data_IF_408142130900
#
_entry.id   IF_408142130900
#
_cell.length_a   1.000
_cell.length_b   1.000
_cell.length_c   1.000
_cell.angle_alpha   90.00
_cell.angle_beta   90.00
_cell.angle_gamma   90.00
#
_symmetry.space_group_name_H-M   'P 1'
#
loop_
_entity.id
_entity.type
_entity.pdbx_description
1 polymer ?
#
# COMPACT_ATOMS: atom_id res chain seq x y z
N UNK A 1 -13.73 -7.69 -18.26
CA UNK A 1 -12.84 -6.54 -17.86
C UNK A 1 -11.31 -6.62 -17.86
N UNK A 2 -10.41 -7.66 -17.25
CA UNK A 2 -9.14 -7.83 -17.12
C UNK A 2 -8.14 -7.37 -18.51
N UNK A 3 -8.95 -8.38 -19.31
CA UNK A 3 -8.22 -8.59 -20.60
C UNK A 3 -8.16 -6.97 -21.40
N UNK A 4 -9.07 -5.91 -21.05
CA UNK A 4 -8.83 -4.82 -21.06
C UNK A 4 -8.25 -3.88 -20.92
N UNK A 5 -7.42 -3.70 -19.87
CA UNK A 5 -6.91 -2.90 -18.87
C UNK A 5 -4.69 -3.38 -19.35
N UNK A 6 -4.87 -4.54 -19.40
CA UNK A 6 -3.55 -4.82 -19.60
C UNK A 6 -2.70 -4.43 -20.90
N UNK A 7 -3.90 -4.63 -22.33
CA UNK A 7 -3.45 -4.72 -23.34
C UNK A 7 -3.35 -3.34 -23.93
N UNK A 8 -3.64 -2.20 -23.16
CA UNK A 8 -3.85 -0.81 -23.83
C UNK A 8 -2.39 -0.11 -23.75
N UNK A 9 -1.98 0.15 -24.55
CA UNK A 9 -0.77 0.95 -24.53
C UNK A 9 -0.11 2.26 -24.44
N UNK A 10 -1.59 3.10 -23.43
CA UNK A 10 -1.48 3.59 -22.58
C UNK A 10 -2.72 3.82 -21.37
N UNK A 11 -2.15 2.26 -20.09
CA UNK A 11 -2.77 2.30 -18.97
C UNK A 11 -3.41 3.48 -18.26
N UNK A 12 -3.74 4.25 -18.46
CA UNK A 12 -3.84 5.46 -16.77
C UNK A 12 -4.42 4.59 -15.77
N UNK A 13 -3.14 4.54 -15.18
CA UNK A 13 -3.72 3.84 -13.82
C UNK A 13 -4.85 4.69 -12.98
N UNK A 14 -6.57 3.84 -12.70
CA UNK A 14 -7.46 4.97 -12.38
C UNK A 14 -7.88 4.57 -10.83
N UNK A 15 -7.26 5.22 -10.36
CA UNK A 15 -7.03 5.66 -8.46
C UNK A 15 -8.05 6.49 -7.79
N UNK A 16 -9.29 6.69 -8.73
CA UNK A 16 -10.08 6.78 -8.26
C UNK A 16 -11.18 6.16 -7.44
N UNK A 17 -11.99 6.19 -6.41
CA UNK A 17 -13.17 5.68 -5.86
C UNK A 17 -14.06 4.64 -7.04
N UNK A 18 -13.82 3.44 -6.47
CA UNK A 18 -14.81 2.26 -7.25
C UNK A 18 -13.83 1.66 -8.66
N UNK A 19 -12.87 3.05 -9.23
CA UNK A 19 -12.03 2.74 -10.15
C UNK A 19 -11.60 1.24 -10.13
N UNK A 20 -11.41 1.01 -11.85
CA UNK A 20 -10.54 0.10 -12.32
C UNK A 20 -9.73 -0.92 -11.04
N UNK A 21 -8.39 -0.11 -10.79
CA UNK A 21 -7.61 -0.70 -9.61
C UNK A 21 -7.99 -1.46 -8.93
N UNK A 22 -9.09 -0.91 -8.58
CA UNK A 22 -9.73 -1.28 -7.06
C UNK A 22 -10.43 -2.29 -7.27
N UNK A 23 -11.29 -2.12 -8.45
CA UNK A 23 -12.37 -3.65 -9.00
C UNK A 23 -11.12 -4.94 -8.80
N UNK A 24 -10.08 -4.58 -9.86
CA UNK A 24 -9.28 -5.64 -9.74
C UNK A 24 -8.77 -6.33 -8.55
N UNK A 25 -8.23 -5.45 -8.04
CA UNK A 25 -7.71 -5.96 -6.42
C UNK A 25 -8.61 -6.68 -5.57
N UNK A 26 -10.00 -6.48 -5.24
CA UNK A 26 -11.05 -7.25 -5.31
C UNK A 26 -10.93 -8.38 -5.60
N UNK A 27 -11.56 -8.35 -6.93
CA UNK A 27 -11.70 -9.77 -7.57
C UNK A 27 -10.33 -10.61 -7.58
N UNK A 28 -9.22 -10.06 -7.24
CA UNK A 28 -7.87 -10.61 -7.18
C UNK A 28 -7.96 -11.42 -5.98
N UNK A 29 -8.20 -10.90 -4.95
CA UNK A 29 -8.66 -11.14 -3.14
C UNK A 29 -9.38 -12.69 -3.40
N UNK A 30 -10.23 -12.02 -4.07
CA UNK A 30 -11.47 -13.25 -4.35
C UNK A 30 -11.42 -14.39 -4.34
N UNK A 31 -10.98 -13.89 -5.66
CA UNK A 31 -10.44 -15.59 -6.75
C UNK A 31 -9.23 -16.57 -5.59
N UNK A 32 -8.39 -15.56 -5.22
CA UNK A 32 -7.01 -16.07 -4.35
C UNK A 32 -7.28 -16.92 -3.42
N UNK A 33 -8.20 -16.25 -2.35
CA UNK A 33 -8.99 -17.10 -1.13
C UNK A 33 -9.65 -18.17 -1.70
N UNK A 34 -9.92 -18.46 -2.85
CA UNK A 34 -11.16 -19.56 -3.69
C UNK A 34 -9.70 -20.62 -4.01
N UNK A 35 -8.48 -19.80 -4.40
CA UNK A 35 -7.56 -20.95 -5.24
C UNK A 35 -7.91 -20.87 -6.41
N UNK A 36 -8.62 -19.52 -7.17
CA UNK A 36 -9.20 -20.06 -8.28
C UNK A 36 -8.14 -19.05 -9.32
N UNK A 37 -7.48 -18.69 -8.77
CA UNK A 37 -6.34 -17.02 -9.02
C UNK A 37 -5.46 -18.04 -10.54
N UNK A 38 -4.80 -19.30 -9.87
CA UNK A 38 -4.07 -19.63 -10.83
C UNK A 38 -4.90 -20.61 -12.16
N UNK A 39 -6.26 -20.85 -12.00
CA UNK A 39 -6.80 -21.32 -13.44
C UNK A 39 -7.24 -19.93 -14.21
N UNK A 40 -6.89 -18.43 -13.63
CA UNK A 40 -7.21 -17.43 -14.74
C UNK A 40 -5.76 -16.74 -14.88
N UNK A 41 -5.49 -16.52 -16.36
CA UNK A 41 -4.18 -16.34 -16.68
C UNK A 41 -4.55 -14.77 -16.93
N UNK A 42 -5.80 -14.10 -16.89
CA UNK A 42 -5.87 -12.81 -16.78
C UNK A 42 -5.37 -12.42 -15.51
N UNK A 43 -6.10 -12.83 -14.13
CA UNK A 43 -5.21 -12.94 -13.24
C UNK A 43 -3.88 -12.93 -12.62
N UNK A 44 -3.26 -13.87 -13.24
CA UNK A 44 -2.01 -14.61 -13.39
C UNK A 44 -1.05 -13.06 -13.42
N UNK A 45 -1.81 -12.42 -15.17
CA UNK A 45 -1.00 -11.63 -15.53
C UNK A 45 -1.16 -10.06 -15.10
N UNK A 46 -2.53 -10.40 -14.51
CA UNK A 46 -2.42 -8.84 -13.21
C UNK A 46 -1.41 -8.70 -12.35
N UNK A 47 -0.71 -10.07 -11.52
CA UNK A 47 -0.05 -10.40 -10.57
C UNK A 47 1.32 -10.16 -11.08
N UNK A 48 1.14 -10.58 -12.16
CA UNK A 48 2.80 -10.30 -12.76
C UNK A 48 3.50 -8.82 -13.20
N UNK A 49 2.34 -8.67 -14.21
CA UNK A 49 2.77 -6.88 -14.42
C UNK A 49 1.30 -5.98 -14.28
N UNK A 50 -0.06 -6.33 -14.18
CA UNK A 50 -0.81 -5.24 -13.54
C UNK A 50 -0.67 -4.18 -12.51
N UNK A 51 0.02 -5.45 -11.24
CA UNK A 51 0.10 -4.86 -9.87
C UNK A 51 1.16 -3.85 -10.16
N UNK A 52 2.82 -4.41 -10.54
CA UNK A 52 3.71 -3.97 -10.43
C UNK A 52 3.66 -2.09 -11.23
N UNK A 53 2.96 -2.43 -12.09
CA UNK A 53 2.61 -1.27 -13.33
C UNK A 53 2.12 -0.41 -12.49
N UNK A 54 1.37 -0.66 -11.87
CA UNK A 54 -0.02 -0.05 -11.29
C UNK A 54 0.31 0.95 -10.24
N UNK A 55 1.14 -0.12 -9.35
CA UNK A 55 1.65 0.33 -7.71
C UNK A 55 3.04 1.59 -8.10
N UNK A 56 3.61 1.33 -9.07
CA UNK A 56 4.79 1.91 -9.62
C UNK A 56 4.28 3.14 -9.85
N UNK A 57 3.52 3.55 -10.56
CA UNK A 57 3.07 4.90 -11.40
C UNK A 57 2.22 5.71 -9.79
N UNK A 58 1.33 4.62 -9.05
CA UNK A 58 0.56 5.77 -8.26
C UNK A 58 1.39 6.29 -6.66
N UNK A 59 2.69 5.61 -6.98
CA UNK A 59 3.61 5.49 -5.58
C UNK A 59 4.67 6.47 -5.92
N UNK A 60 5.56 6.55 -7.09
CA UNK A 60 6.79 6.75 -7.85
C UNK A 60 6.74 8.28 -8.64
N UNK A 61 5.43 8.01 -9.34
CA UNK A 61 5.60 9.20 -10.48
C UNK A 61 5.66 10.97 -9.87
N UNK A 62 6.22 11.57 -10.36
CA UNK A 62 6.40 12.98 -10.09
C UNK A 62 4.94 13.77 -9.83
N UNK A 63 3.87 13.49 -10.78
CA UNK A 63 2.73 14.11 -10.55
C UNK A 63 1.87 13.65 -9.09
N UNK A 64 2.43 12.61 -8.38
CA UNK A 64 1.78 12.26 -7.05
C UNK A 64 1.48 13.09 -5.93
N UNK A 65 2.74 14.20 -6.31
CA UNK A 65 2.82 15.39 -4.79
C UNK A 65 1.90 16.17 -5.79
N UNK A 66 1.06 16.51 -6.77
CA UNK A 66 0.26 17.78 -7.33
C UNK A 66 -1.26 16.92 -7.52
N UNK A 67 -1.49 15.31 -6.80
CA UNK A 67 -3.02 14.73 -6.91
C UNK A 67 -3.75 15.66 -5.84
N UNK A 68 -4.67 15.81 -5.87
CA UNK A 68 -5.65 15.55 -5.02
C UNK A 68 -5.92 14.73 -3.96
N UNK A 69 -6.57 15.33 -2.48
CA UNK A 69 -5.90 14.46 -1.29
C UNK A 69 -7.21 13.21 -1.15
N UNK A 70 -8.20 13.20 -1.78
CA UNK A 70 -9.09 11.84 -2.15
C UNK A 70 -7.94 11.05 -2.58
N UNK A 71 -7.45 11.88 -3.82
CA UNK A 71 -6.69 10.39 -4.64
C UNK A 71 -5.39 9.55 -3.66
N UNK A 72 -5.75 10.46 -2.78
CA UNK A 72 -3.85 10.21 -1.65
C UNK A 72 -4.50 8.81 -0.79
N UNK A 73 -5.83 8.80 -0.57
CA UNK A 73 -6.49 8.13 0.57
C UNK A 73 -6.90 6.93 -0.48
N UNK A 74 -7.38 7.23 -2.04
CA UNK A 74 -7.59 6.00 -2.33
C UNK A 74 -6.08 5.25 -2.58
N UNK A 75 -5.31 5.29 -2.91
CA UNK A 75 -4.09 4.72 -3.14
C UNK A 75 -3.58 3.95 -1.62
N UNK A 76 -3.69 4.66 -0.49
CA UNK A 76 -3.80 4.52 0.72
C UNK A 76 -4.71 2.67 0.67
N UNK A 77 -6.00 2.87 0.32
CA UNK A 77 -7.24 2.13 0.32
C UNK A 77 -6.54 1.03 -0.74
N UNK A 78 -6.11 1.30 -2.06
CA UNK A 78 -5.83 -0.15 -2.94
C UNK A 78 -4.01 -0.56 -2.00
N UNK A 79 -3.61 -0.02 -1.03
CA UNK A 79 -2.69 -0.07 -0.60
C UNK A 79 -2.89 -1.55 0.24
N UNK A 80 -3.68 -1.00 0.84
CA UNK A 80 -4.58 -2.12 2.17
C UNK A 80 -4.74 -3.66 1.46
N UNK A 81 -5.50 -3.56 0.54
CA UNK A 81 -5.70 -4.33 -0.49
C UNK A 81 -4.97 -5.24 -0.91
N UNK A 82 -3.32 -4.39 -1.59
CA UNK A 82 -2.46 -5.27 -1.94
C UNK A 82 -2.00 -5.87 -0.82
N UNK A 83 -2.13 -5.21 0.45
CA UNK A 83 -1.37 -6.44 1.50
C UNK A 83 -2.01 -7.55 2.04
N UNK A 84 -3.54 -7.23 1.63
CA UNK A 84 -4.49 -8.41 2.21
C UNK A 84 -4.68 -9.11 0.81
N UNK A 85 -4.47 -8.85 -0.29
CA UNK A 85 -3.90 -9.81 -1.30
C UNK A 85 -2.24 -10.52 -1.38
N UNK A 86 -1.58 -10.15 -0.34
CA UNK A 86 -0.24 -11.03 -0.08
C UNK A 86 -0.99 -11.53 0.89
N UNK A 87 -1.07 -11.45 2.17
CA UNK A 87 -1.57 -12.25 3.17
C UNK A 87 -2.43 -13.79 2.33
N UNK A 88 -3.49 -13.49 1.61
CA UNK A 88 -3.95 -14.03 0.82
C UNK A 88 -3.38 -15.17 0.19
N UNK A 89 -2.30 -14.90 -0.26
CA UNK A 89 -0.68 -15.41 -1.10
C UNK A 89 0.43 -16.58 -0.48
N UNK A 90 -0.01 -15.96 0.87
CA UNK A 90 1.52 -16.08 1.53
C UNK A 90 1.73 -17.44 1.20
N UNK A 91 0.97 -18.74 1.75
CA UNK A 91 1.22 -19.86 1.72
C UNK A 91 1.67 -20.64 0.42
N UNK A 92 1.76 -19.73 -0.75
CA UNK A 92 2.04 -20.11 -2.13
C UNK A 92 3.21 -19.58 -2.85
N UNK A 93 4.19 -18.82 -1.40
CA UNK A 93 5.53 -18.45 -2.24
C UNK A 93 5.32 -17.72 -3.16
N UNK A 94 4.46 -16.68 -3.65
CA UNK A 94 4.09 -15.83 -4.60
C UNK A 94 5.17 -14.48 -4.75
N UNK A 95 6.74 -15.01 -4.76
CA UNK A 95 7.77 -13.61 -4.83
C UNK A 95 7.47 -12.58 -5.51
N UNK A 96 7.30 -12.16 -6.13
CA UNK A 96 6.49 -11.36 -7.04
C UNK A 96 5.56 -10.03 -6.36
N UNK A 97 4.77 -11.06 -5.20
CA UNK A 97 3.89 -9.76 -4.47
C UNK A 97 4.68 -9.41 -3.19
N UNK A 98 6.31 -9.95 -2.87
CA UNK A 98 6.77 -9.32 -1.67
C UNK A 98 7.70 -8.33 -2.24
N UNK A 99 8.45 -8.34 -3.85
CA UNK A 99 8.74 -7.42 -4.66
C UNK A 99 8.44 -6.43 -4.40
N UNK A 100 6.71 -6.33 -4.81
CA UNK A 100 5.64 -5.28 -4.79
C UNK A 100 5.30 -4.68 -3.62
N UNK A 101 5.46 -5.68 -2.02
CA UNK A 101 5.41 -5.27 -1.05
C UNK A 101 6.55 -4.03 -0.17
N UNK A 102 7.76 -4.34 -1.16
CA UNK A 102 8.89 -3.94 -0.62
C UNK A 102 8.98 -2.43 -1.41
N UNK A 103 8.00 -2.34 -2.55
CA UNK A 103 8.13 -1.12 -2.59
C UNK A 103 7.01 -0.26 -2.38
N UNK A 104 5.64 -0.86 -1.88
CA UNK A 104 4.99 -0.50 -1.20
C UNK A 104 5.25 0.38 0.27
N UNK A 105 5.86 -0.32 0.51
CA UNK A 105 6.35 0.10 2.21
C UNK A 105 7.89 1.05 1.40
N UNK A 106 8.29 1.48 0.57
CA UNK A 106 9.92 2.44 1.11
C UNK A 106 9.47 3.42 1.00
N UNK A 107 10.16 4.20 2.20
CA UNK A 107 9.66 5.02 2.83
C UNK A 107 10.01 6.12 2.13
N UNK A 108 11.24 5.93 0.97
CA UNK A 108 11.77 6.68 -0.19
C UNK A 108 10.91 6.60 -1.41
N UNK A 109 10.11 6.58 -1.27
CA UNK A 109 9.05 6.55 -2.40
C UNK A 109 8.13 8.07 -2.34
N UNK A 110 7.89 8.83 -3.67
CA UNK A 110 7.26 10.30 -3.76
C UNK A 110 6.25 10.15 -2.94
N UNK A 111 5.31 9.18 -3.14
CA UNK A 111 4.10 9.16 -2.30
C UNK A 111 4.31 9.60 -0.72
N UNK A 112 5.32 8.43 -0.37
CA UNK A 112 5.58 8.31 1.31
C UNK A 112 6.28 10.00 1.42
N UNK A 113 7.18 10.24 0.82
CA UNK A 113 7.98 11.82 1.06
C UNK A 113 6.76 12.76 1.10
N UNK A 114 5.55 12.60 0.40
CA UNK A 114 5.29 13.88 0.06
C UNK A 114 3.42 13.62 1.11
N UNK A 115 3.43 12.71 1.62
CA UNK A 115 2.64 12.52 2.46
C UNK A 115 3.40 12.48 3.95
N UNK A 116 4.33 12.15 4.15
CA UNK A 116 5.48 12.02 5.52
C UNK A 116 5.36 13.20 6.40
N UNK A 117 5.52 14.42 5.57
CA UNK A 117 5.24 15.23 6.27
C UNK A 117 3.52 15.99 7.13
N UNK A 118 2.58 15.67 6.75
CA UNK A 118 1.64 15.69 7.04
C UNK A 118 1.08 14.74 8.19
N UNK A 119 0.14 15.78 9.15
CA UNK A 119 -0.37 15.62 10.58
C UNK A 119 -1.10 14.07 10.01
N UNK A 120 -1.04 12.74 11.74
CA UNK A 120 -1.65 11.87 11.26
C UNK A 120 -3.27 11.93 11.44
N UNK A 121 -4.01 11.28 11.06
CA UNK A 121 -5.54 11.87 11.16
C UNK A 121 -5.49 10.41 12.22
N UNK A 122 -4.67 9.21 12.39
CA UNK A 122 -5.26 8.62 13.21
C UNK A 122 -4.90 8.84 14.81
N UNK A 123 -3.48 9.51 14.46
CA UNK A 123 -2.40 9.61 16.03
C UNK A 123 -2.43 10.49 16.14
N UNK A 124 -3.38 11.95 17.25
CA UNK A 124 -3.39 13.29 17.01
C UNK A 124 -2.10 13.67 17.60
N UNK A 125 -1.67 14.87 17.56
CA UNK A 125 -0.51 15.59 17.94
C UNK A 125 -0.47 15.69 19.15
N UNK A 126 0.42 15.07 20.10
CA UNK A 126 0.36 15.09 21.77
C UNK A 126 -0.31 13.56 22.34
N UNK A 127 -0.67 12.84 21.41
CA UNK A 127 -1.66 11.32 22.27
C UNK A 127 -0.62 10.68 22.83
N UNK A 128 -0.81 10.55 24.45
CA UNK A 128 -0.29 9.66 25.33
C UNK A 128 -1.03 8.10 25.19
N UNK A 129 -0.75 7.50 23.87
CA UNK A 129 -0.95 6.19 23.76
C UNK A 129 -0.28 5.58 24.78
N UNK A 130 -0.53 3.85 25.25
CA UNK A 130 0.42 3.45 25.61
C UNK A 130 1.59 2.32 24.53
N UNK A 131 2.99 2.56 24.71
CA UNK A 131 3.76 2.07 24.20
C UNK A 131 3.25 0.78 23.15
N UNK A 132 2.66 -0.12 23.65
CA UNK A 132 1.94 -1.31 23.59
C UNK A 132 0.81 -1.14 21.92
N UNK A 133 0.33 0.11 22.43
CA UNK A 133 -0.82 0.72 21.56
C UNK A 133 -0.44 1.59 20.05
N UNK A 134 0.84 1.91 20.19
CA UNK A 134 1.67 2.93 19.78
C UNK A 134 3.20 2.78 19.41
N UNK A 135 2.80 2.14 18.04
CA UNK A 135 4.45 1.65 17.06
C UNK A 135 4.61 2.85 16.44
N UNK A 136 3.99 4.37 16.26
CA UNK A 136 5.27 5.26 15.63
C UNK A 136 4.20 6.67 16.11
N UNK A 137 5.11 7.86 16.19
CA UNK A 137 4.75 8.83 16.42
C UNK A 137 5.54 9.80 14.97
N UNK A 138 4.90 10.74 14.34
CA UNK A 138 5.46 11.83 13.93
C UNK A 138 6.65 12.50 14.43
N UNK A 139 7.75 13.06 13.58
CA UNK A 139 9.09 13.27 14.34
C UNK A 139 8.26 15.03 14.79
N UNK A 140 8.56 15.02 15.64
CA UNK A 140 8.44 16.28 17.13
C UNK A 140 9.74 17.20 15.90
N UNK A 141 9.04 18.19 15.82
CA UNK A 141 9.72 19.70 15.16
C UNK A 141 10.87 20.24 15.92
N UNK A 142 10.59 19.85 17.40
CA UNK A 142 11.18 20.70 18.23
C UNK A 142 12.46 19.24 18.24
N UNK A 143 12.57 17.96 18.73
CA UNK A 143 13.69 17.05 18.64
C UNK A 143 15.23 17.87 17.66
N UNK A 144 16.43 17.41 17.95
CA UNK A 144 17.45 17.89 17.52
C UNK A 144 17.50 16.74 16.27
N UNK A 145 18.08 17.68 15.09
CA UNK A 145 18.05 16.38 13.79
C UNK A 145 19.37 15.75 14.07
N UNK A 146 19.10 14.18 14.72
CA UNK A 146 20.54 13.57 14.86
C UNK A 146 21.20 13.07 13.21
N UNK A 147 22.28 13.62 13.58
CA UNK A 147 23.82 12.88 12.40
C UNK A 147 23.33 11.05 12.04
N UNK A 148 23.13 10.71 10.60
CA UNK A 148 23.69 10.08 10.23
C UNK A 148 24.08 8.63 10.63
N UNK A 149 23.15 7.23 10.70
CA UNK A 149 23.69 6.15 10.67
C UNK A 149 22.59 4.84 10.12
N UNK A 150 22.77 4.24 9.61
CA UNK A 150 21.83 3.30 8.55
C UNK A 150 21.24 2.70 9.48
N UNK A 151 20.28 3.16 10.57
CA UNK A 151 19.03 2.17 10.83
C UNK A 151 18.29 2.13 10.00
N UNK A 152 17.88 0.68 10.44
CA UNK A 152 16.40 0.35 9.55
C UNK A 152 15.81 1.37 10.24
N UNK A 153 15.20 2.42 8.91
CA UNK A 153 14.35 3.73 10.05
C UNK A 153 12.84 2.78 10.37
N UNK A 154 12.09 3.30 11.27
CA UNK A 154 10.91 3.28 11.42
C UNK A 154 9.94 3.45 10.20
N UNK A 155 9.28 2.10 10.45
CA UNK A 155 8.36 2.01 8.73
C UNK A 155 7.47 3.24 8.77
N UNK A 156 7.00 4.10 7.61
CA UNK A 156 6.26 5.04 7.36
C UNK A 156 5.11 5.11 8.00
N UNK A 157 4.57 6.54 8.67
CA UNK A 157 3.79 6.40 9.12
C UNK A 157 2.06 5.55 9.15
N UNK A 158 2.02 5.42 7.91
CA UNK A 158 1.00 5.09 7.42
C UNK A 158 1.11 3.15 7.50
N UNK A 159 2.87 3.05 7.36
CA UNK A 159 2.64 1.29 7.31
C UNK A 159 2.22 0.76 8.18
N UNK A 160 2.33 1.82 9.53
CA UNK A 160 2.20 1.31 10.73
C UNK A 160 0.77 0.97 11.27
N UNK A 161 -0.33 2.48 10.73
CA UNK A 161 -1.82 2.34 10.54
C UNK A 161 -2.16 1.09 9.91
N UNK A 162 -1.55 0.50 8.77
CA UNK A 162 -1.74 -0.15 7.51
C UNK A 162 -1.75 -1.78 8.60
N UNK A 163 -0.27 -1.86 9.13
CA UNK A 163 0.16 -3.03 10.33
C UNK A 163 -0.98 -3.57 11.66
N UNK A 164 -0.76 -2.26 12.18
CA UNK A 164 -1.73 -2.31 12.97
C UNK A 164 -3.65 -2.50 12.93
N UNK A 165 -4.19 -1.98 11.54
CA UNK A 165 -4.99 -1.73 11.38
C UNK A 165 -5.47 -3.56 10.88
N UNK A 166 -4.26 -3.76 10.18
CA UNK A 166 -4.67 -5.47 9.78
C UNK A 166 -4.43 -6.82 10.90
N UNK A 167 -3.52 -6.44 11.64
CA UNK A 167 -2.70 -7.24 12.86
C UNK A 167 -4.14 -7.15 13.87
N UNK A 168 -4.97 -6.23 14.05
CA UNK A 168 -5.98 -6.13 15.12
C UNK A 168 -7.59 -6.32 14.54
N UNK A 169 -7.91 -6.60 13.60
CA UNK A 169 -8.96 -7.31 12.72
C UNK A 169 -9.20 -8.81 12.53
N UNK A 170 -8.23 -9.24 12.39
CA UNK A 170 -7.77 -11.00 12.74
C UNK A 170 -7.14 -11.62 13.75
N UNK A 171 -7.59 -11.21 14.77
CA UNK A 171 -7.48 -11.63 16.18
C UNK A 171 -8.55 -12.39 16.30
N UNK A 172 -9.14 -13.80 16.33
CA UNK A 172 -10.19 -14.36 16.93
C UNK A 172 -9.65 -14.16 18.24
N UNK A 173 -11.05 -14.28 19.03
CA UNK A 173 -11.64 -14.54 20.28
C UNK A 173 -13.04 -15.64 19.69
#
# INVERSE_FOLDING_TARGET
MWMFCVSRPRWVVPVLPKGELEVLLEAAIELSKKELDVKCEACQRFFRDGLTISFTKILTDEAVSGWKFEIHRCIINNTHRLVELCVAKLSQDWFPLLELLAMAFNPHCKFHIYNGTRPSETVPAGAQLADDELFARPPDPRSPKVGSEFKVGPPPKYFITLVNHLFYQCTPY
#
